data_IF_545503389787
#
_entry.id   IF_545503389787
#
_cell.length_a   1.000
_cell.length_b   1.000
_cell.length_c   1.000
_cell.angle_alpha   90.00
_cell.angle_beta   90.00
_cell.angle_gamma   90.00
#
_symmetry.space_group_name_H-M   'P 1'
#
loop_
_entity.id
_entity.type
_entity.pdbx_description
1 polymer ?
#
# COMPACT_ATOMS: atom_id res chain seq x y z
N UNK A 1 -22.99 4.80 59.91
CA UNK A 1 -23.24 4.80 58.74
C UNK A 1 -21.92 5.53 57.59
N UNK A 2 -20.55 5.89 58.10
CA UNK A 2 -19.90 6.59 57.62
C UNK A 2 -18.81 5.57 57.11
N UNK A 3 -19.33 4.10 57.66
CA UNK A 3 -17.99 3.62 56.97
C UNK A 3 -18.30 2.55 55.97
N UNK A 4 -19.50 2.49 55.70
CA UNK A 4 -20.24 1.72 54.53
C UNK A 4 -19.50 3.00 52.71
N UNK A 5 -20.04 3.96 53.05
CA UNK A 5 -19.45 5.45 52.38
C UNK A 5 -18.02 4.98 51.79
N UNK A 6 -17.48 4.88 53.00
CA UNK A 6 -16.04 5.35 52.27
C UNK A 6 -15.53 3.79 51.50
N UNK A 7 -15.98 2.84 52.00
CA UNK A 7 -16.23 1.38 51.66
C UNK A 7 -16.35 1.40 49.75
N UNK A 8 -17.65 1.96 49.11
CA UNK A 8 -18.29 2.26 48.47
C UNK A 8 -17.43 3.08 47.53
N UNK A 9 -16.49 4.28 47.98
CA UNK A 9 -15.75 5.23 47.70
C UNK A 9 -14.58 4.37 47.04
N UNK A 10 -13.99 3.64 48.11
CA UNK A 10 -12.79 3.05 47.81
C UNK A 10 -12.94 1.72 46.24
N UNK A 11 -13.62 0.96 46.61
CA UNK A 11 -14.13 0.48 45.45
C UNK A 11 -14.40 0.99 44.18
N UNK A 12 -15.59 2.52 44.09
CA UNK A 12 -15.17 3.17 43.00
C UNK A 12 -13.83 3.23 42.38
N UNK A 13 -13.03 4.03 43.16
CA UNK A 13 -11.53 4.63 42.66
C UNK A 13 -11.08 3.11 42.22
N UNK A 14 -11.21 2.13 42.86
CA UNK A 14 -10.54 0.75 42.34
C UNK A 14 -11.04 0.97 41.02
N UNK A 15 -12.56 0.38 40.80
CA UNK A 15 -13.15 0.42 39.25
C UNK A 15 -12.36 1.25 37.98
N UNK A 16 -12.64 2.37 38.49
CA UNK A 16 -11.56 3.65 37.74
C UNK A 16 -10.65 3.25 37.24
N UNK A 17 -9.22 3.34 38.39
CA UNK A 17 -8.05 2.68 38.15
C UNK A 17 -8.19 1.94 36.98
N UNK A 18 -8.19 0.19 37.21
CA UNK A 18 -8.52 -0.34 36.27
C UNK A 18 -9.41 -0.21 34.72
N UNK A 19 -9.73 0.22 34.73
CA UNK A 19 -10.17 0.73 33.33
C UNK A 19 -9.70 2.19 32.82
N UNK A 20 -9.15 3.15 33.64
CA UNK A 20 -7.98 3.57 32.91
C UNK A 20 -6.58 3.03 32.49
N UNK A 21 -6.63 2.07 33.16
CA UNK A 21 -5.22 1.06 33.22
C UNK A 21 -5.28 1.03 31.69
N UNK A 22 -6.81 -0.13 31.97
CA UNK A 22 -7.04 -1.07 30.82
C UNK A 22 -7.38 0.15 29.06
N UNK A 23 -7.79 0.77 29.10
CA UNK A 23 -8.01 2.30 28.01
C UNK A 23 -6.63 2.54 27.82
N UNK A 24 -5.86 2.50 28.81
CA UNK A 24 -4.42 3.16 28.18
C UNK A 24 -3.44 2.20 27.80
N UNK A 25 -3.99 0.67 27.70
CA UNK A 25 -3.15 -0.63 27.74
C UNK A 25 -3.32 -0.89 26.12
N UNK A 26 -4.82 -0.21 25.61
CA UNK A 26 -5.63 -0.40 24.34
C UNK A 26 -5.03 -0.03 23.37
N UNK A 27 -5.33 1.23 23.72
CA UNK A 27 -4.56 2.66 22.93
C UNK A 27 -3.08 2.56 22.61
N UNK A 28 -2.78 2.11 23.62
CA UNK A 28 -1.19 2.11 23.47
C UNK A 28 -0.56 0.36 22.42
N UNK A 29 -1.52 -0.23 22.73
CA UNK A 29 -1.23 -1.95 21.33
C UNK A 29 -2.03 -1.26 19.92
N UNK A 30 -2.95 -0.73 19.90
CA UNK A 30 -3.62 -0.23 19.02
C UNK A 30 -2.40 0.71 18.13
N UNK A 31 -1.96 1.65 18.43
CA UNK A 31 -1.28 2.92 18.34
C UNK A 31 0.28 1.90 17.70
N UNK A 32 0.42 0.85 18.65
CA UNK A 32 1.84 0.33 17.90
C UNK A 32 1.77 -0.48 17.31
N UNK A 33 0.44 -1.42 17.00
CA UNK A 33 0.09 -2.21 15.97
C UNK A 33 0.12 -1.15 14.44
N UNK A 34 -1.07 -0.39 14.39
CA UNK A 34 -1.06 0.31 13.63
C UNK A 34 0.15 1.27 12.65
N UNK A 35 1.04 1.79 13.74
CA UNK A 35 2.48 2.31 13.73
C UNK A 35 3.24 1.67 12.71
N UNK A 36 3.08 -0.34 13.44
CA UNK A 36 4.18 -0.90 12.56
C UNK A 36 3.51 -1.73 11.53
N UNK A 37 1.96 -1.61 11.45
CA UNK A 37 1.55 -2.01 10.07
C UNK A 37 1.38 -0.92 8.94
N UNK A 38 1.71 0.25 9.44
CA UNK A 38 1.47 1.51 8.58
C UNK A 38 3.23 1.10 7.48
N UNK A 39 4.52 1.60 9.09
CA UNK A 39 5.21 1.19 8.44
C UNK A 39 5.47 -0.19 7.44
N UNK A 40 5.58 -1.07 7.64
CA UNK A 40 5.82 -2.30 6.67
C UNK A 40 4.91 -1.72 5.60
N UNK A 41 3.32 -1.48 5.40
CA UNK A 41 3.11 -1.10 4.11
C UNK A 41 3.97 -0.29 3.36
N UNK A 42 4.57 1.21 3.71
CA UNK A 42 5.42 2.12 3.27
C UNK A 42 6.74 1.56 2.59
N UNK A 43 6.96 0.43 3.68
CA UNK A 43 8.59 -0.60 2.94
C UNK A 43 8.37 -1.29 2.09
N UNK A 44 7.14 -1.58 2.02
CA UNK A 44 6.78 -3.08 0.56
C UNK A 44 6.31 -2.16 -0.43
N UNK A 45 5.46 -0.90 -0.59
CA UNK A 45 5.32 -0.41 -1.68
C UNK A 45 6.86 0.30 -2.22
N UNK A 46 7.47 0.96 -1.54
CA UNK A 46 8.74 1.26 -1.96
C UNK A 46 9.25 -0.10 -2.56
N UNK A 47 9.81 -0.81 -2.13
CA UNK A 47 10.62 -1.74 -2.58
C UNK A 47 10.20 -2.55 -4.28
N UNK A 48 8.32 -2.84 -3.77
CA UNK A 48 8.15 -2.72 -4.91
C UNK A 48 7.98 -1.72 -6.01
N UNK A 49 8.32 -0.86 -5.90
CA UNK A 49 8.08 0.22 -7.09
C UNK A 49 9.99 0.55 -7.45
N UNK A 50 10.69 0.28 -6.41
CA UNK A 50 12.26 0.27 -6.84
C UNK A 50 12.35 -1.19 -7.64
N UNK A 51 11.56 -2.31 -7.61
CA UNK A 51 11.92 -3.58 -8.61
C UNK A 51 10.72 -3.77 -9.65
N UNK A 52 10.35 -2.42 -10.06
CA UNK A 52 9.38 -2.00 -11.05
C UNK A 52 10.43 -1.32 -11.92
N UNK A 53 10.71 -1.67 -13.14
CA UNK A 53 11.58 -1.01 -14.24
C UNK A 53 11.47 -1.39 -15.41
N UNK A 54 11.46 -0.85 -16.20
CA UNK A 54 11.22 -1.28 -17.80
C UNK A 54 11.87 -0.40 -18.70
N UNK A 55 11.81 -0.92 -19.70
CA UNK A 55 12.87 -0.13 -20.85
C UNK A 55 11.74 -0.44 -22.48
N UNK A 56 11.82 0.85 -22.98
CA UNK A 56 11.39 0.65 -24.41
C UNK A 56 11.99 0.33 -25.26
N UNK A 57 11.75 -1.02 -25.99
CA UNK A 57 13.04 -1.57 -26.81
C UNK A 57 13.05 -1.20 -28.50
N UNK A 58 11.48 -1.42 -29.19
CA UNK A 58 11.21 -0.41 -30.41
C UNK A 58 9.59 -0.22 -30.28
N UNK A 59 9.75 1.27 -30.80
CA UNK A 59 8.69 1.29 -31.56
C UNK A 59 8.32 1.21 -32.96
N UNK A 60 7.47 0.41 -33.45
CA UNK A 60 7.09 0.14 -34.89
C UNK A 60 5.50 0.38 -35.20
N UNK A 61 5.13 1.73 -35.49
CA UNK A 61 4.14 2.41 -35.91
C UNK A 61 3.13 1.96 -34.55
N UNK A 62 1.44 0.99 -34.45
CA UNK A 62 1.38 1.40 -33.21
C UNK A 62 1.75 0.26 -32.73
N UNK A 63 3.07 -0.15 -32.57
CA UNK A 63 3.40 -1.13 -31.99
C UNK A 63 4.33 -0.27 -30.82
N UNK A 64 4.68 -1.16 -29.48
CA UNK A 64 5.35 -0.18 -28.54
C UNK A 64 6.05 -1.68 -27.94
N UNK A 65 7.07 -2.11 -28.30
CA UNK A 65 7.96 -3.63 -27.27
C UNK A 65 8.79 -2.60 -26.12
N UNK A 66 8.14 -3.58 -24.87
CA UNK A 66 8.64 -3.10 -23.60
C UNK A 66 9.45 -4.30 -23.34
N UNK A 67 10.55 -4.06 -22.55
CA UNK A 67 11.44 -4.65 -21.38
C UNK A 67 10.61 -4.36 -20.12
N UNK A 68 10.45 -5.69 -19.80
CA UNK A 68 10.47 -5.57 -17.84
C UNK A 68 11.68 -6.02 -17.46
N UNK A 69 12.82 -4.81 -16.91
CA UNK A 69 14.22 -4.65 -16.59
C UNK A 69 13.98 -5.03 -15.03
N UNK A 70 12.79 -4.97 -14.43
CA UNK A 70 12.41 -5.10 -13.09
C UNK A 70 12.50 -6.97 -12.72
N UNK A 71 12.33 -6.98 -11.53
CA UNK A 71 12.02 -7.95 -10.48
C UNK A 71 10.31 -8.06 -10.22
N UNK A 72 10.06 -7.18 -10.46
CA UNK A 72 8.59 -6.87 -10.35
C UNK A 72 7.97 -7.14 -11.39
N UNK A 73 6.31 -8.22 -12.22
CA UNK A 73 5.65 -8.13 -12.65
C UNK A 73 5.07 -6.77 -13.10
N UNK A 74 4.87 -6.47 -14.54
CA UNK A 74 4.59 -4.93 -14.78
C UNK A 74 2.70 -5.44 -15.37
N UNK A 75 2.44 -4.72 -14.67
CA UNK A 75 0.74 -4.86 -14.90
C UNK A 75 -0.45 -3.54 -14.96
N UNK A 76 -0.96 -3.05 -15.00
CA UNK A 76 -2.20 -2.18 -15.18
C UNK A 76 -1.34 -0.47 -15.36
N UNK A 77 -0.73 -0.57 -16.20
CA UNK A 77 0.22 0.84 -16.51
C UNK A 77 -0.41 1.47 -17.81
N UNK A 78 -0.39 2.72 -17.59
CA UNK A 78 -1.09 3.92 -18.44
C UNK A 78 -0.21 4.59 -19.54
N UNK A 79 -0.30 3.98 -20.84
CA UNK A 79 0.32 4.96 -21.81
C UNK A 79 -0.06 6.09 -22.03
N UNK A 80 0.92 7.20 -22.19
CA UNK A 80 0.70 8.59 -22.54
C UNK A 80 1.65 8.95 -23.60
N UNK A 81 1.00 9.26 -24.98
CA UNK A 81 1.67 10.11 -26.13
C UNK A 81 0.74 11.07 -26.08
N UNK A 82 2.20 12.01 -26.19
CA UNK A 82 2.36 13.61 -26.21
C UNK A 82 1.30 14.40 -25.05
N UNK A 83 1.57 13.45 -24.04
CA UNK A 83 1.25 14.02 -23.01
C UNK A 83 -0.51 13.26 -22.38
N UNK A 84 -1.10 12.67 -23.78
CA UNK A 84 -2.68 12.18 -23.86
C UNK A 84 -2.72 10.60 -23.57
N UNK A 85 -3.42 10.25 -22.63
CA UNK A 85 -3.56 8.76 -23.13
C UNK A 85 -4.19 8.28 -23.66
N UNK A 86 -3.44 6.89 -24.20
CA UNK A 86 -3.88 6.29 -24.96
C UNK A 86 -4.42 4.70 -24.71
N UNK A 87 -5.33 4.15 -25.09
CA UNK A 87 -5.77 2.70 -24.86
C UNK A 87 -4.86 2.13 -25.68
N UNK A 88 -4.48 0.83 -24.82
CA UNK A 88 -3.60 -0.10 -25.58
C UNK A 88 -4.08 -1.57 -24.99
N UNK A 89 -3.69 -2.28 -25.74
CA UNK A 89 -3.95 -3.75 -25.51
C UNK A 89 -3.24 -4.20 -24.05
N UNK A 90 -4.06 -4.67 -22.36
CA UNK A 90 -3.88 -4.99 -21.94
C UNK A 90 -2.91 -6.32 -21.63
N UNK A 91 -1.50 -5.80 -21.07
CA UNK A 91 -0.77 -6.92 -21.18
C UNK A 91 0.02 -7.10 -19.88
N UNK A 92 0.56 -8.38 -19.56
CA UNK A 92 0.98 -8.26 -18.63
C UNK A 92 2.71 -9.42 -18.37
N UNK A 93 3.11 -8.00 -18.64
CA UNK A 93 5.00 -8.52 -18.87
C UNK A 93 5.88 -8.76 -17.38
N UNK A 94 5.95 -10.17 -17.35
CA UNK A 94 6.96 -10.86 -16.57
C UNK A 94 8.50 -10.50 -16.50
N UNK A 95 9.10 -10.26 -15.64
CA UNK A 95 10.69 -10.27 -15.12
C UNK A 95 11.37 -10.52 -16.56
N UNK A 96 12.12 -10.17 -16.68
CA UNK A 96 13.27 -9.93 -18.06
C UNK A 96 12.12 -10.67 -19.37
N UNK A 97 10.82 -10.45 -19.39
CA UNK A 97 10.09 -10.39 -20.63
C UNK A 97 10.30 -9.15 -21.41
N UNK A 98 9.91 -9.46 -22.44
CA UNK A 98 9.51 -8.44 -23.89
C UNK A 98 8.15 -8.60 -24.21
N UNK A 99 7.68 -7.68 -24.10
CA UNK A 99 6.36 -8.03 -24.45
C UNK A 99 5.78 -6.67 -25.44
N UNK A 100 4.76 -7.06 -27.10
CA UNK A 100 4.34 -5.69 -27.65
C UNK A 100 2.91 -5.27 -27.55
N UNK A 101 3.31 -4.35 -27.06
CA UNK A 101 1.71 -4.01 -26.74
C UNK A 101 1.06 -2.80 -28.07
N UNK A 102 -0.22 -2.50 -28.42
CA UNK A 102 -1.26 -2.60 -29.58
C UNK A 102 -1.63 -1.06 -29.13
N UNK A 103 -1.21 0.03 -29.34
CA UNK A 103 -2.00 0.99 -29.20
C UNK A 103 -3.59 1.15 -30.47
N UNK A 104 -4.17 1.43 -29.69
CA UNK A 104 -5.84 1.89 -30.39
C UNK A 104 -5.91 2.82 -30.62
N UNK A 105 -5.90 3.88 -30.18
CA UNK A 105 -5.93 5.26 -30.15
C UNK A 105 -5.13 6.36 -30.79
N UNK A 106 -4.71 6.29 -32.06
CA UNK A 106 -3.71 7.23 -33.22
C UNK A 106 -5.20 8.20 -33.64
N UNK A 107 -4.10 9.17 -33.29
CA UNK A 107 -5.02 10.81 -33.54
C UNK A 107 -4.04 10.93 -34.79
#
# INVERSE_FOLDING_TARGET
>A
MRGISAIIAVVLILLITISLAAGAYLFLSMTMSQTTTAAQQGISQTMTQMTKSFTIEAVDGPRISIRNTGQAQLSNFSVYVDNIPVNTSQVSIAPDEVKTILIYDFI
#
